data_IF_221839195043
#
_entry.id   IF_221839195043
#
_cell.length_a   1.000
_cell.length_b   1.000
_cell.length_c   1.000
_cell.angle_alpha   90.00
_cell.angle_beta   90.00
_cell.angle_gamma   90.00
#
_symmetry.space_group_name_H-M   'P 1'
#
loop_
_entity.id
_entity.type
_entity.pdbx_description
1 polymer ?
#
# COMPACT_ATOMS: atom_id res chain seq x y z
N UNK A 1 -57.50 26.90 28.38
CA UNK A 1 -56.05 26.28 28.01
C UNK A 1 -55.61 26.84 27.12
N UNK A 2 -54.07 27.06 27.38
CA UNK A 2 -53.56 28.58 26.85
C UNK A 2 -52.69 28.03 25.98
N UNK A 3 -52.20 27.98 24.56
CA UNK A 3 -51.15 28.05 23.85
C UNK A 3 -50.28 28.95 24.34
N UNK A 4 -49.28 28.63 24.47
CA UNK A 4 -47.56 29.33 24.05
C UNK A 4 -46.95 28.66 23.43
N UNK A 5 -46.78 29.35 21.83
CA UNK A 5 -46.05 29.04 21.12
C UNK A 5 -44.86 29.68 21.40
N UNK A 6 -43.90 29.18 21.49
CA UNK A 6 -42.20 29.63 21.93
C UNK A 6 -41.80 29.28 19.87
N UNK A 7 -41.75 31.05 19.96
CA UNK A 7 -41.49 31.33 18.45
C UNK A 7 -39.32 31.17 18.88
N UNK A 8 -38.98 30.43 18.15
CA UNK A 8 -37.08 31.07 18.46
C UNK A 8 -36.84 31.80 17.24
N UNK A 9 -36.38 32.65 17.64
CA UNK A 9 -36.08 34.14 16.61
C UNK A 9 -34.74 33.75 15.84
N UNK A 10 -34.84 33.65 14.75
CA UNK A 10 -33.93 33.58 13.26
C UNK A 10 -32.53 35.13 13.81
N UNK A 11 -31.55 34.61 14.14
CA UNK A 11 -30.49 35.40 14.14
C UNK A 11 -29.81 35.31 12.85
N UNK A 12 -30.01 36.18 11.89
CA UNK A 12 -29.19 36.42 10.92
C UNK A 12 -28.33 37.38 11.61
N UNK A 13 -27.47 37.19 10.56
CA UNK A 13 -25.88 38.35 10.70
C UNK A 13 -24.81 37.63 11.25
N UNK A 14 -23.75 37.49 10.43
CA UNK A 14 -22.62 37.96 10.17
C UNK A 14 -22.07 37.56 8.58
N UNK A 15 -22.04 38.04 7.72
CA UNK A 15 -21.41 38.15 6.62
C UNK A 15 -19.33 38.28 7.27
N UNK A 16 -19.11 37.14 7.15
CA UNK A 16 -17.36 37.43 6.64
C UNK A 16 -17.27 36.61 5.30
N UNK A 17 -17.46 37.45 4.52
CA UNK A 17 -16.37 36.95 3.42
C UNK A 17 -15.06 37.32 3.24
N UNK A 18 -14.85 35.11 3.96
CA UNK A 18 -13.62 35.48 3.59
C UNK A 18 -13.02 34.95 2.19
N UNK A 19 -12.64 36.23 1.46
CA UNK A 19 -11.56 35.95 0.04
C UNK A 19 -10.89 34.82 0.37
N UNK A 20 -10.77 33.56 0.35
CA UNK A 20 -9.43 32.35 0.07
C UNK A 20 -8.96 32.64 -0.88
N UNK A 21 -8.27 33.58 -0.66
CA UNK A 21 -7.07 33.70 -1.69
C UNK A 21 -6.27 32.19 -2.17
N UNK A 22 -6.94 31.72 -2.83
CA UNK A 22 -6.21 30.40 -3.84
C UNK A 22 -4.46 31.27 -4.31
N UNK A 23 -3.88 31.44 -3.23
CA UNK A 23 -2.38 31.53 -3.80
C UNK A 23 -2.19 29.75 -4.27
N UNK A 24 -2.18 29.35 -5.45
CA UNK A 24 -1.61 28.30 -6.23
C UNK A 24 -0.54 28.10 -5.53
N UNK A 25 -0.06 27.57 -4.12
CA UNK A 25 1.32 27.24 -3.87
C UNK A 25 0.85 25.86 -4.96
N UNK A 26 2.33 25.76 -6.07
CA UNK A 26 2.55 25.20 -6.52
C UNK A 26 3.57 23.98 -5.02
N UNK A 27 2.78 22.98 -5.07
CA UNK A 27 2.85 21.87 -4.58
C UNK A 27 3.99 20.91 -5.38
N UNK A 28 5.15 21.48 -5.49
CA UNK A 28 6.33 21.36 -6.26
C UNK A 28 7.05 19.79 -5.24
N UNK A 29 6.04 18.67 -6.13
CA UNK A 29 5.66 17.58 -5.20
C UNK A 29 7.15 17.48 -6.41
N UNK A 30 8.17 17.95 -6.77
CA UNK A 30 9.59 16.87 -6.30
C UNK A 30 9.78 15.99 -5.02
N UNK A 31 8.75 15.19 -4.75
CA UNK A 31 9.43 14.05 -4.08
C UNK A 31 10.51 13.82 -5.12
N UNK A 32 11.85 13.74 -3.96
CA UNK A 32 13.27 13.82 -4.19
C UNK A 32 12.59 11.81 -4.49
N UNK A 33 12.05 11.24 -5.42
CA UNK A 33 12.64 10.09 -6.30
C UNK A 33 13.95 10.61 -6.54
N UNK A 34 15.00 10.47 -5.36
CA UNK A 34 16.49 9.79 -5.66
C UNK A 34 15.90 8.63 -6.72
N UNK A 35 15.82 8.71 -8.53
CA UNK A 35 15.59 7.65 -9.19
C UNK A 35 17.12 7.04 -8.84
N UNK A 36 17.29 6.15 -8.13
CA UNK A 36 18.07 5.17 -7.92
C UNK A 36 18.37 5.08 -9.16
N UNK A 37 19.73 5.09 -9.74
CA UNK A 37 20.08 4.63 -11.28
C UNK A 37 19.80 2.95 -11.07
N UNK A 38 19.13 2.03 -12.15
CA UNK A 38 18.89 1.15 -12.15
C UNK A 38 20.11 0.48 -11.87
N UNK A 39 19.92 0.04 -10.55
CA UNK A 39 21.81 -0.82 -10.62
C UNK A 39 21.55 -1.95 -11.94
N UNK A 40 22.79 -1.58 -12.78
CA UNK A 40 23.04 -2.22 -13.54
C UNK A 40 23.79 -3.59 -13.16
N UNK A 41 23.64 -4.19 -11.76
CA UNK A 41 23.62 -5.58 -11.25
C UNK A 41 22.51 -6.26 -12.17
N UNK A 42 23.73 -7.22 -12.71
CA UNK A 42 23.49 -8.61 -13.33
C UNK A 42 22.90 -9.76 -12.43
N UNK A 43 21.57 -8.81 -11.09
CA UNK A 43 21.41 -9.75 -10.01
C UNK A 43 20.50 -9.66 -9.60
N UNK A 44 19.45 -8.22 -10.61
CA UNK A 44 18.04 -8.71 -10.20
C UNK A 44 17.45 -9.67 -11.44
N UNK A 45 17.41 -11.19 -10.56
CA UNK A 45 16.50 -11.70 -11.29
C UNK A 45 15.17 -11.97 -11.83
N UNK A 46 14.97 -11.93 -13.27
CA UNK A 46 13.54 -11.31 -13.64
C UNK A 46 12.74 -12.20 -13.48
N UNK A 47 11.84 -11.98 -12.44
CA UNK A 47 10.98 -13.09 -11.94
C UNK A 47 9.73 -12.98 -13.29
N UNK A 48 9.51 -14.38 -13.93
CA UNK A 48 8.05 -13.73 -14.28
C UNK A 48 7.25 -14.02 -12.89
N UNK A 49 5.80 -13.93 -14.12
CA UNK A 49 4.24 -14.02 -13.03
C UNK A 49 3.85 -15.75 -12.36
N UNK A 50 4.50 -16.53 -13.83
CA UNK A 50 4.39 -17.86 -13.21
C UNK A 50 5.57 -18.06 -12.37
N UNK A 51 6.57 -17.63 -12.35
CA UNK A 51 7.97 -17.94 -11.31
C UNK A 51 7.53 -17.44 -9.84
N UNK A 52 6.82 -16.41 -10.01
CA UNK A 52 6.33 -15.99 -8.62
C UNK A 52 5.44 -16.83 -8.07
N UNK A 53 4.63 -17.27 -8.86
CA UNK A 53 3.09 -17.42 -7.99
C UNK A 53 3.52 -19.24 -7.75
N UNK A 54 4.50 -19.56 -9.24
CA UNK A 54 5.04 -20.96 -8.33
C UNK A 54 5.81 -20.77 -7.03
N UNK A 55 6.74 -19.62 -7.00
CA UNK A 55 7.85 -19.99 -5.52
C UNK A 55 6.56 -19.50 -4.48
N UNK A 56 5.05 -18.79 -4.18
CA UNK A 56 4.68 -18.66 -3.09
C UNK A 56 3.75 -20.25 -2.99
N UNK A 57 3.64 -20.75 -4.20
CA UNK A 57 2.77 -22.09 -3.79
C UNK A 57 3.80 -22.96 -2.88
N UNK A 58 5.00 -23.25 -3.31
CA UNK A 58 5.96 -23.73 -2.88
C UNK A 58 6.20 -23.18 -1.18
N UNK A 59 6.60 -22.16 -0.81
CA UNK A 59 6.84 -21.89 -0.03
C UNK A 59 5.92 -21.82 1.25
N UNK A 60 4.84 -22.56 0.88
CA UNK A 60 3.55 -22.96 2.09
C UNK A 60 4.18 -21.68 3.06
N UNK A 61 3.43 -20.61 2.78
CA UNK A 61 3.54 -19.37 3.84
C UNK A 61 2.27 -19.81 4.21
N UNK A 62 2.34 -19.70 5.96
CA UNK A 62 1.70 -19.77 6.39
C UNK A 62 0.85 -18.02 7.00
N UNK A 63 -0.42 -18.51 7.67
CA UNK A 63 -1.16 -17.74 7.64
C UNK A 63 -1.50 -17.13 9.52
N UNK A 64 -2.22 -15.98 9.49
CA UNK A 64 -2.22 -15.82 10.99
C UNK A 64 -2.89 -16.23 12.00
N UNK A 65 -3.84 -16.94 11.15
CA UNK A 65 -4.88 -18.17 12.07
C UNK A 65 -3.65 -19.61 12.56
N UNK A 66 -2.92 -19.79 12.03
CA UNK A 66 -1.50 -20.64 12.80
C UNK A 66 -1.23 -20.11 13.71
N UNK A 67 -1.23 -18.87 14.24
CA UNK A 67 -0.88 -18.46 15.24
C UNK A 67 -1.72 -18.56 16.56
N UNK A 68 -0.87 -18.66 17.90
CA UNK A 68 -2.09 -18.60 19.36
C UNK A 68 -3.23 -17.86 19.21
N UNK A 69 -3.98 -17.44 19.62
CA UNK A 69 -5.21 -16.71 19.56
C UNK A 69 -5.14 -15.01 20.15
N UNK A 70 -3.86 -15.02 20.90
CA UNK A 70 -3.44 -14.09 21.42
C UNK A 70 -2.50 -12.95 20.89
N UNK A 71 -1.69 -13.93 19.53
CA UNK A 71 -1.25 -12.75 18.78
C UNK A 71 -1.47 -13.02 17.17
N UNK A 72 -3.23 -13.35 16.65
CA UNK A 72 -3.59 -13.14 16.19
C UNK A 72 -3.83 -12.02 15.49
N UNK A 73 -4.45 -11.30 16.75
CA UNK A 73 -4.73 -9.48 16.43
C UNK A 73 -3.64 -8.88 15.70
N UNK A 74 -2.75 -9.14 16.63
CA UNK A 74 -0.91 -8.33 16.34
C UNK A 74 -0.90 -8.41 14.39
N UNK A 75 -0.62 -9.52 14.30
CA UNK A 75 -0.63 -10.57 12.86
C UNK A 75 -1.37 -9.70 11.84
N UNK A 76 -2.96 -9.76 12.40
CA UNK A 76 -3.88 -9.35 11.02
C UNK A 76 -3.77 -7.29 10.96
N UNK A 77 -3.64 -7.23 12.19
CA UNK A 77 -3.31 -5.77 12.36
C UNK A 77 -2.41 -5.37 11.07
N UNK A 78 -0.94 -5.71 11.33
CA UNK A 78 0.16 -5.67 10.70
C UNK A 78 -0.48 -5.99 8.76
N UNK A 79 -1.02 -6.81 8.54
CA UNK A 79 -1.61 -7.48 7.63
C UNK A 79 -2.47 -6.04 7.06
N UNK A 80 -3.35 -5.72 7.52
CA UNK A 80 -4.35 -4.52 7.42
C UNK A 80 -3.48 -3.52 6.90
N UNK A 81 -2.54 -2.86 8.11
CA UNK A 81 -1.39 -1.78 7.75
C UNK A 81 -0.69 -1.65 6.34
N UNK A 82 -0.21 -2.87 6.18
CA UNK A 82 0.60 -3.41 4.71
C UNK A 82 -0.42 -3.52 3.80
N UNK A 83 -1.64 -3.36 3.88
CA UNK A 83 -2.68 -4.14 2.78
C UNK A 83 -3.39 -2.62 2.55
N UNK A 84 -3.66 -1.56 3.24
CA UNK A 84 -4.08 -0.42 2.73
C UNK A 84 -3.36 0.73 2.15
N UNK A 85 -2.39 0.00 1.62
CA UNK A 85 -1.31 0.38 0.94
C UNK A 85 -1.03 0.20 -0.56
N UNK A 86 -1.65 -1.29 -0.45
CA UNK A 86 -1.10 -2.47 -1.57
C UNK A 86 -2.03 -2.56 -2.27
N UNK A 87 -3.75 -2.59 -2.01
CA UNK A 87 -5.01 -2.83 -2.77
C UNK A 87 -5.47 -1.76 -3.36
N UNK A 88 -5.55 -1.66 -4.93
CA UNK A 88 -5.80 -0.82 -5.84
C UNK A 88 -7.61 0.04 -5.13
N UNK A 89 -8.35 -1.07 -4.68
CA UNK A 89 -9.58 -0.38 -4.11
C UNK A 89 -9.47 -0.03 -2.80
N UNK A 90 -8.62 0.48 -2.45
CA UNK A 90 -8.34 1.35 -0.99
C UNK A 90 -7.59 2.72 -1.50
N UNK A 91 -8.48 3.63 -1.41
CA UNK A 91 -7.95 5.39 -1.43
C UNK A 91 -6.44 5.38 -0.77
N UNK A 92 -5.58 4.76 0.10
CA UNK A 92 -4.47 4.94 0.39
C UNK A 92 -3.62 3.89 -0.22
N UNK A 93 -3.79 3.57 -1.32
CA UNK A 93 -3.16 2.94 -2.40
C UNK A 93 -2.47 3.54 -2.62
N UNK A 94 -0.97 3.52 -2.87
CA UNK A 94 -0.02 3.84 -3.90
C UNK A 94 -0.28 3.82 -5.39
N UNK A 95 0.23 5.07 -6.44
CA UNK A 95 -0.08 4.74 -7.64
C UNK A 95 0.81 3.63 -7.95
N UNK A 96 2.04 3.22 -8.02
CA UNK A 96 2.58 2.10 -8.08
C UNK A 96 2.07 1.23 -7.79
N UNK A 97 1.91 0.76 -6.52
CA UNK A 97 0.56 -0.51 -6.30
C UNK A 97 -0.82 -0.93 -7.00
N UNK A 98 -0.90 0.04 -7.30
CA UNK A 98 -2.51 0.28 -8.23
C UNK A 98 -2.14 0.15 -9.66
N UNK A 99 -0.12 0.56 -10.28
CA UNK A 99 -0.07 0.33 -11.89
C UNK A 99 -0.16 -1.61 -11.76
N UNK A 100 0.95 -1.88 -10.47
CA UNK A 100 1.25 -3.39 -10.49
C UNK A 100 0.01 -3.88 -10.36
N UNK A 101 -0.81 -3.82 -9.75
CA UNK A 101 -2.17 -4.70 -9.98
C UNK A 101 -3.05 -4.80 -11.61
N UNK A 102 -3.00 -3.10 -12.25
CA UNK A 102 -3.50 -3.32 -13.50
C UNK A 102 -3.05 -4.31 -14.36
N UNK A 103 -1.53 -3.81 -14.02
CA UNK A 103 -0.71 -4.65 -14.83
C UNK A 103 -0.82 -6.57 -14.79
N UNK A 104 -0.97 -6.69 -13.56
CA UNK A 104 -1.03 -7.90 -12.89
C UNK A 104 -1.86 -8.91 -13.88
N UNK A 105 -3.57 -7.70 -13.76
CA UNK A 105 -4.85 -8.75 -14.43
C UNK A 105 -4.26 -8.75 -16.00
N UNK A 106 -3.43 -7.96 -17.01
CA UNK A 106 -3.97 -7.95 -18.08
C UNK A 106 -1.66 -8.48 -18.28
N UNK A 107 -1.42 -9.00 -17.79
CA UNK A 107 -0.15 -9.71 -17.57
C UNK A 107 -0.59 -11.25 -18.24
N UNK A 108 0.79 -11.90 -19.25
CA UNK A 108 0.56 -13.24 -19.65
C UNK A 108 1.46 -13.98 -18.71
N UNK A 109 1.71 -15.33 -18.43
CA UNK A 109 2.39 -16.14 -17.34
C UNK A 109 3.53 -15.70 -17.39
N UNK A 110 4.12 -15.28 -18.60
CA UNK A 110 5.96 -15.77 -19.03
C UNK A 110 6.41 -13.77 -18.87
N UNK A 111 5.39 -13.10 -18.37
CA UNK A 111 5.76 -11.89 -18.68
C UNK A 111 6.36 -11.63 -17.03
N UNK A 112 7.40 -10.58 -16.96
CA UNK A 112 8.14 -10.48 -16.01
C UNK A 112 7.18 -9.41 -14.74
N UNK A 113 7.34 -9.77 -13.59
CA UNK A 113 6.53 -9.22 -12.37
C UNK A 113 6.82 -7.54 -12.14
N UNK A 114 7.94 -7.11 -12.82
CA UNK A 114 8.29 -5.40 -12.57
C UNK A 114 9.02 -5.14 -13.59
N UNK A 115 8.10 -5.81 -15.27
CA UNK A 115 8.21 -4.95 -16.55
C UNK A 115 8.44 -3.59 -16.55
N UNK A 116 8.02 -2.70 -15.46
CA UNK A 116 8.21 -1.32 -15.67
C UNK A 116 8.48 -0.55 -14.57
N UNK A 117 8.76 -1.56 -13.43
CA UNK A 117 9.35 -1.10 -12.05
C UNK A 117 7.88 -0.78 -11.04
N UNK A 118 6.76 -1.18 -11.40
CA UNK A 118 5.68 -1.04 -10.48
C UNK A 118 5.84 -1.71 -9.26
N UNK A 119 5.76 -2.62 -9.48
CA UNK A 119 6.11 -3.72 -8.15
C UNK A 119 7.10 -3.47 -7.38
N UNK A 120 8.55 -2.88 -7.80
CA UNK A 120 9.61 -2.75 -6.98
C UNK A 120 9.42 -1.40 -6.09
N UNK A 121 8.83 -0.09 -7.08
CA UNK A 121 8.13 0.99 -6.53
C UNK A 121 7.53 0.51 -5.00
N UNK A 122 5.87 -0.58 -5.28
CA UNK A 122 5.10 -0.99 -4.55
C UNK A 122 5.20 -1.32 -3.48
N UNK A 123 6.27 -2.60 -3.45
CA UNK A 123 6.83 -3.27 -2.29
C UNK A 123 7.91 -3.20 -1.53
N UNK A 124 8.81 -1.74 -2.27
CA UNK A 124 9.49 -1.44 -1.24
C UNK A 124 9.19 0.12 -0.86
N UNK A 125 8.16 0.22 -0.65
CA UNK A 125 7.82 1.79 -0.13
C UNK A 125 7.55 1.29 1.39
N UNK A 126 8.29 2.83 2.03
CA UNK A 126 8.77 2.43 3.60
C UNK A 126 7.45 2.39 4.56
N UNK A 127 6.59 3.39 3.82
CA UNK A 127 5.04 3.00 4.45
C UNK A 127 4.22 1.81 4.80
N UNK A 128 4.60 0.78 3.56
CA UNK A 128 4.32 -0.68 3.67
C UNK A 128 4.89 -0.83 4.23
N UNK A 129 6.27 -1.22 4.23
CA UNK A 129 7.19 -2.31 4.92
C UNK A 129 7.19 -1.78 6.52
N UNK A 130 6.98 -0.47 6.46
CA UNK A 130 6.90 -0.51 8.36
C UNK A 130 4.81 -0.85 9.08
N UNK A 131 4.22 -0.76 7.93
CA UNK A 131 3.11 -1.68 8.38
C UNK A 131 3.62 -2.99 8.33
N UNK A 132 3.78 -3.77 7.56
CA UNK A 132 4.34 -4.94 7.83
C UNK A 132 5.42 -5.56 9.04
N UNK A 133 6.32 -4.55 8.79
CA UNK A 133 7.42 -4.70 10.11
C UNK A 133 6.92 -4.60 11.46
N UNK A 134 5.63 -3.89 11.72
CA UNK A 134 4.60 -4.14 12.84
C UNK A 134 4.05 -5.17 13.56
N UNK A 135 4.37 -5.91 12.88
CA UNK A 135 4.26 -7.90 13.26
C UNK A 135 5.78 -8.78 12.83
N UNK A 136 6.33 -9.05 14.09
CA UNK A 136 7.61 -9.72 13.13
C UNK A 136 7.01 -11.43 12.50
N UNK A 137 6.01 -11.60 12.85
CA UNK A 137 5.33 -13.14 12.26
C UNK A 137 5.06 -12.95 10.53
N UNK A 138 4.15 -11.54 10.90
CA UNK A 138 3.47 -11.64 9.23
C UNK A 138 5.03 -11.15 8.16
N UNK A 139 5.60 -10.60 8.76
CA UNK A 139 6.71 -9.26 8.01
C UNK A 139 7.55 -10.85 7.46
N UNK A 140 8.09 -11.92 8.65
CA UNK A 140 9.48 -12.64 8.05
C UNK A 140 8.92 -14.00 7.44
N UNK A 141 7.29 -14.62 8.09
CA UNK A 141 6.75 -15.23 7.73
C UNK A 141 5.84 -15.58 6.38
N UNK A 142 5.10 -14.14 6.39
CA UNK A 142 4.29 -14.04 5.07
C UNK A 142 4.78 -12.98 4.16
N UNK A 143 4.90 -11.91 4.48
CA UNK A 143 4.87 -10.24 4.26
C UNK A 143 6.33 -10.91 2.84
N UNK A 144 7.53 -10.82 3.42
CA UNK A 144 8.32 -10.97 2.85
C UNK A 144 8.85 -12.25 1.79
N UNK A 145 8.21 -13.71 2.40
CA UNK A 145 8.31 -14.62 1.30
C UNK A 145 7.64 -13.95 -0.07
N UNK A 146 6.53 -13.60 0.57
CA UNK A 146 5.52 -13.46 -0.88
C UNK A 146 5.84 -12.54 -1.89
N UNK A 147 6.31 -11.43 -1.13
CA UNK A 147 6.34 -9.88 -1.59
C UNK A 147 7.91 -9.42 -2.04
N UNK A 148 9.04 -10.18 -1.16
CA UNK A 148 10.24 -9.42 -1.49
C UNK A 148 10.86 -10.86 -1.90
N UNK A 149 11.29 -11.92 -1.30
CA UNK A 149 11.60 -13.25 -1.79
C UNK A 149 11.14 -13.78 -2.77
N UNK A 150 9.91 -14.52 -2.82
CA UNK A 150 9.43 -14.37 -3.91
C UNK A 150 9.38 -13.83 -5.46
N UNK A 151 9.95 -12.64 -5.39
CA UNK A 151 9.77 -11.62 -6.45
C UNK A 151 11.42 -11.79 -6.96
N UNK A 152 12.12 -11.89 -6.20
CA UNK A 152 13.69 -11.65 -6.30
C UNK A 152 14.33 -10.42 -5.47
N UNK A 153 13.19 -9.46 -5.08
CA UNK A 153 13.52 -8.38 -4.16
C UNK A 153 14.30 -8.80 -3.05
N UNK A 154 15.79 -8.04 -2.80
CA UNK A 154 16.44 -8.64 -1.80
C UNK A 154 15.58 -7.63 -0.32
N UNK A 155 15.41 -8.50 0.82
CA UNK A 155 14.71 -8.32 2.09
C UNK A 155 16.20 -7.64 2.63
N UNK A 156 16.07 -6.29 2.95
CA UNK A 156 16.79 -5.59 3.93
C UNK A 156 16.60 -5.06 5.44
#
# INVERSE_FOLDING_TARGET
MNKLLLVIPFLLLASTYYVFRSDALLMDSTDDESYLEPDTNPGCARVTYTQWKTCIYNARIPKCDDLPENQRSSCYNASYLATKQMWPSVPTATCACTQFWKNFERANANDYIDFDGSYHRCFSKSTLIAGAKSDKFYYTRIFAPQYLTCAGLRSY
#
